data_IF_563332873213
#
_entry.id   IF_563332873213
#
_cell.length_a   1.000
_cell.length_b   1.000
_cell.length_c   1.000
_cell.angle_alpha   90.00
_cell.angle_beta   90.00
_cell.angle_gamma   90.00
#
_symmetry.space_group_name_H-M   'P 1'
#
loop_
_entity.id
_entity.type
_entity.pdbx_description
1 polymer ?
#
# COMPACT_ATOMS: atom_id res chain seq x y z
N UNK A 1 -8.35 -0.10 -14.91
CA UNK A 1 -7.76 -0.65 -13.76
C UNK A 1 -6.28 -1.31 -14.61
N UNK A 2 -5.06 -1.09 -13.98
CA UNK A 2 -4.23 -1.64 -14.82
C UNK A 2 -3.54 -3.10 -14.06
N UNK A 3 -3.35 -4.40 -14.52
CA UNK A 3 -2.54 -5.00 -13.78
C UNK A 3 -0.93 -4.87 -13.21
N UNK A 4 -0.82 -4.94 -11.75
CA UNK A 4 0.57 -4.23 -11.81
C UNK A 4 1.47 -5.91 -11.75
N UNK A 5 2.31 -6.18 -12.24
CA UNK A 5 3.64 -6.89 -12.45
C UNK A 5 4.55 -6.92 -11.36
N UNK A 6 4.44 -8.46 -10.07
CA UNK A 6 5.96 -8.29 -9.27
C UNK A 6 6.29 -9.21 -9.64
N UNK A 7 7.99 -9.18 -9.97
CA UNK A 7 9.24 -10.02 -9.35
C UNK A 7 9.16 -10.86 -8.75
N UNK A 8 9.73 -12.75 -8.90
CA UNK A 8 9.83 -13.26 -8.26
C UNK A 8 10.47 -12.92 -6.82
N UNK A 9 10.23 -13.20 -5.84
CA UNK A 9 10.63 -12.86 -4.87
C UNK A 9 12.01 -14.22 -4.51
N UNK A 10 12.85 -13.59 -4.09
CA UNK A 10 13.89 -14.33 -3.97
C UNK A 10 13.42 -15.33 -2.51
N UNK A 11 14.30 -16.63 -2.31
CA UNK A 11 14.08 -17.03 -0.91
C UNK A 11 14.02 -16.91 0.34
N UNK A 12 13.12 -16.81 1.35
CA UNK A 12 13.07 -15.85 2.47
C UNK A 12 13.69 -17.10 3.42
N UNK A 13 13.97 -16.67 4.96
CA UNK A 13 14.22 -18.00 5.96
C UNK A 13 12.84 -18.11 6.66
N UNK A 14 12.11 -17.22 7.24
CA UNK A 14 10.79 -16.89 7.57
C UNK A 14 10.01 -16.98 6.37
N UNK A 15 8.68 -17.43 6.61
CA UNK A 15 7.35 -16.77 6.15
C UNK A 15 6.24 -16.10 6.43
N UNK A 16 7.03 -15.74 7.81
CA UNK A 16 6.51 -14.61 8.84
C UNK A 16 6.53 -13.37 7.88
N UNK A 17 5.75 -12.30 8.80
CA UNK A 17 5.70 -10.95 8.77
C UNK A 17 5.60 -10.13 9.46
N UNK A 18 5.48 -8.89 9.61
CA UNK A 18 6.04 -8.02 10.80
C UNK A 18 5.32 -6.67 10.84
N UNK A 19 4.08 -6.39 9.82
CA UNK A 19 3.44 -5.50 10.17
C UNK A 19 1.98 -5.93 10.47
N UNK A 20 1.04 -4.95 11.45
CA UNK A 20 -0.18 -5.75 11.75
C UNK A 20 -1.11 -6.09 10.56
N UNK A 21 -1.69 -5.04 9.45
CA UNK A 21 -2.23 -5.45 8.46
C UNK A 21 -1.88 -6.31 7.49
N UNK A 22 -0.10 -6.79 7.39
CA UNK A 22 0.19 -8.01 6.76
C UNK A 22 0.04 -9.73 7.89
N UNK A 23 -0.39 -8.79 8.91
CA UNK A 23 -0.40 -10.17 9.65
C UNK A 23 -1.90 -10.53 9.79
N UNK A 24 -2.72 -9.20 9.32
CA UNK A 24 -4.21 -9.60 9.35
C UNK A 24 -4.31 -10.72 8.44
N UNK A 25 -3.75 -9.84 6.92
CA UNK A 25 -3.65 -10.76 5.79
C UNK A 25 -3.62 -12.55 5.66
N UNK A 26 -2.13 -12.06 6.68
CA UNK A 26 -2.12 -14.13 6.90
C UNK A 26 -2.75 -14.32 8.04
N UNK A 27 -3.64 -13.91 8.62
CA UNK A 27 -4.70 -14.38 9.21
C UNK A 27 -5.76 -15.11 8.62
N UNK A 28 -6.28 -14.17 7.61
CA UNK A 28 -7.44 -14.90 6.73
C UNK A 28 -6.61 -15.92 6.27
N UNK A 29 -5.47 -15.81 5.50
CA UNK A 29 -4.89 -17.02 5.35
C UNK A 29 -4.96 -18.50 5.92
N UNK A 30 -4.89 -18.24 6.80
CA UNK A 30 -5.15 -19.41 7.87
C UNK A 30 -6.36 -19.80 8.11
N UNK A 31 -6.83 -18.94 8.13
CA UNK A 31 -8.29 -19.22 7.92
C UNK A 31 -9.08 -19.86 6.83
N UNK A 32 -8.70 -19.71 5.25
CA UNK A 32 -8.93 -19.82 4.16
C UNK A 32 -8.35 -21.09 4.34
N UNK A 33 -7.46 -21.56 5.04
CA UNK A 33 -6.34 -22.86 4.71
C UNK A 33 -7.35 -24.29 5.55
N UNK A 34 -7.51 -25.32 4.48
CA UNK A 34 -8.55 -26.37 5.19
C UNK A 34 -7.89 -27.26 6.35
N UNK A 35 -6.49 -27.30 6.06
CA UNK A 35 -5.50 -28.31 6.31
C UNK A 35 -4.11 -27.57 6.86
N UNK A 36 -3.76 -27.51 8.25
CA UNK A 36 -2.65 -26.48 8.59
C UNK A 36 -1.10 -27.63 7.97
N UNK A 37 -1.53 -28.61 7.96
CA UNK A 37 -0.27 -29.56 7.28
C UNK A 37 -0.10 -28.34 5.77
N UNK A 38 -0.75 -28.20 5.48
CA UNK A 38 -0.97 -27.69 3.77
C UNK A 38 -1.03 -26.04 3.90
N UNK A 39 -0.82 -25.64 5.23
CA UNK A 39 -0.80 -24.16 5.23
C UNK A 39 1.18 -24.34 5.71
N UNK A 40 1.36 -25.14 6.39
CA UNK A 40 3.13 -25.35 6.40
C UNK A 40 3.58 -25.56 5.20
N UNK A 41 3.31 -26.68 4.38
CA UNK A 41 3.99 -26.83 2.87
C UNK A 41 3.49 -25.83 1.92
N UNK A 42 2.75 -24.61 2.17
CA UNK A 42 2.80 -23.91 1.18
C UNK A 42 3.67 -22.21 1.70
N UNK A 43 3.38 -22.00 2.95
CA UNK A 43 4.44 -21.79 3.53
C UNK A 43 6.33 -21.84 3.20
N UNK A 44 6.14 -23.18 3.13
CA UNK A 44 7.36 -23.98 2.68
C UNK A 44 7.83 -23.60 1.19
N UNK A 45 6.85 -23.91 0.04
CA UNK A 45 7.17 -23.10 -0.96
C UNK A 45 6.97 -21.81 -1.31
N UNK A 46 6.51 -20.78 -0.50
CA UNK A 46 6.97 -19.58 -1.17
C UNK A 46 8.57 -19.11 -0.21
N UNK A 47 8.78 -19.45 0.91
CA UNK A 47 9.81 -19.16 1.27
C UNK A 47 11.07 -20.15 0.51
N UNK A 48 10.80 -21.10 -0.70
CA UNK A 48 12.09 -21.33 -1.07
C UNK A 48 11.77 -20.68 -2.66
N UNK A 49 11.06 -19.66 -2.38
CA UNK A 49 11.12 -18.64 -3.83
C UNK A 49 10.64 -19.62 -4.90
N UNK A 50 9.45 -20.64 -4.38
CA UNK A 50 9.06 -21.45 -6.02
C UNK A 50 7.82 -20.98 -6.28
N UNK A 51 7.21 -19.78 -6.19
CA UNK A 51 6.45 -18.66 -6.48
C UNK A 51 7.47 -18.19 -7.84
N UNK A 52 6.28 -17.72 -9.30
CA UNK A 52 7.78 -17.13 -9.96
C UNK A 52 7.30 -15.68 -10.18
N UNK A 53 6.85 -15.05 -11.02
CA UNK A 53 6.15 -13.92 -11.05
C UNK A 53 4.79 -13.82 -10.61
N UNK A 54 4.48 -12.84 -9.42
CA UNK A 54 3.24 -12.09 -9.41
C UNK A 54 2.23 -11.51 -10.46
N UNK A 55 1.19 -11.34 -10.78
CA UNK A 55 0.50 -10.79 -11.64
C UNK A 55 -0.42 -10.56 -10.47
N UNK A 56 -1.13 -9.23 -10.25
CA UNK A 56 -2.22 -9.16 -8.92
C UNK A 56 -2.78 -7.49 -10.44
N UNK A 57 -4.17 -8.01 -10.19
CA UNK A 57 -5.25 -7.14 -10.79
C UNK A 57 -6.07 -7.11 -9.69
N UNK A 58 -7.35 -6.11 -9.97
CA UNK A 58 -8.66 -6.29 -8.37
C UNK A 58 -8.85 -7.66 -8.59
N UNK A 59 -9.12 -8.11 -7.47
CA UNK A 59 -9.54 -9.30 -6.84
C UNK A 59 -9.20 -10.58 -7.31
N UNK A 60 -8.35 -10.07 -8.50
CA UNK A 60 -6.92 -11.11 -8.64
C UNK A 60 -5.78 -11.41 -8.77
N UNK A 61 -4.99 -12.52 -8.48
CA UNK A 61 -3.91 -12.59 -8.16
C UNK A 61 -3.62 -14.30 -9.22
N UNK A 62 -2.51 -14.26 -9.69
CA UNK A 62 -2.31 -15.09 -10.67
C UNK A 62 -0.32 -15.45 -10.71
N UNK A 63 -0.18 -16.20 -10.21
CA UNK A 63 1.34 -16.91 -10.43
C UNK A 63 1.52 -18.20 -10.49
N UNK A 64 2.65 -18.30 -11.34
CA UNK A 64 3.04 -19.90 -11.73
C UNK A 64 3.98 -20.36 -10.43
N UNK A 65 3.83 -21.29 -9.68
CA UNK A 65 4.19 -22.61 -8.46
C UNK A 65 5.38 -23.17 -8.93
N UNK A 66 6.35 -23.68 -8.65
CA UNK A 66 7.05 -24.42 -9.09
C UNK A 66 7.12 -25.80 -8.11
N UNK A 67 7.19 -27.06 -8.26
CA UNK A 67 6.87 -28.04 -7.28
C UNK A 67 7.61 -29.44 -7.92
N UNK A 68 8.69 -30.03 -7.53
CA UNK A 68 9.01 -31.01 -8.17
C UNK A 68 9.36 -31.32 -9.88
N UNK A 69 9.80 -29.84 -10.53
CA UNK A 69 9.74 -29.71 -11.70
C UNK A 69 8.47 -29.56 -12.87
N UNK A 70 7.56 -29.79 -12.18
CA UNK A 70 6.34 -29.03 -12.78
C UNK A 70 5.92 -27.68 -12.08
N UNK A 71 5.20 -27.33 -12.93
CA UNK A 71 5.13 -25.80 -13.06
C UNK A 71 2.91 -25.59 -12.59
N UNK A 72 2.61 -25.37 -11.67
CA UNK A 72 1.46 -24.79 -11.84
C UNK A 72 0.49 -23.65 -11.60
N UNK A 73 -0.14 -23.22 -12.53
CA UNK A 73 -0.57 -22.26 -12.63
C UNK A 73 -1.82 -22.36 -11.42
N UNK A 74 -1.38 -20.78 -10.93
CA UNK A 74 -2.50 -20.36 -9.50
C UNK A 74 -3.32 -19.29 -9.88
N UNK A 75 -4.57 -19.26 -9.68
CA UNK A 75 -4.91 -18.31 -9.68
C UNK A 75 -6.26 -17.50 -8.58
N UNK A 76 -5.60 -16.77 -7.71
CA UNK A 76 -6.61 -16.42 -6.30
C UNK A 76 -7.54 -15.48 -6.35
N UNK A 77 -8.48 -15.68 -5.82
CA UNK A 77 -9.78 -14.53 -6.38
C UNK A 77 -9.66 -13.75 -4.67
N UNK A 78 -9.95 -12.82 -4.49
CA UNK A 78 -9.88 -12.22 -3.13
C UNK A 78 -11.42 -11.07 -3.31
N UNK A 79 -12.30 -10.73 -2.43
CA UNK A 79 -13.85 -10.32 -2.86
C UNK A 79 -12.90 -8.87 -2.86
N UNK A 80 -13.35 -8.00 -3.84
CA UNK A 80 -13.54 -6.58 -4.25
C UNK A 80 -14.57 -5.71 -3.22
N UNK A 81 -14.09 -4.32 -3.28
CA UNK A 81 -14.88 -3.60 -2.68
C UNK A 81 -15.82 -3.08 -3.86
N UNK A 82 -17.47 -2.90 -2.76
CA UNK A 82 -17.86 -2.50 -3.87
C UNK A 82 -18.07 -0.90 -3.78
N UNK A 83 -18.39 0.09 -5.02
CA UNK A 83 -18.52 1.21 -5.75
C UNK A 83 -18.66 2.14 -4.11
N UNK A 84 -19.41 2.09 -3.04
CA UNK A 84 -19.66 2.51 -1.16
C UNK A 84 -18.86 2.28 -0.82
N UNK A 85 -18.06 0.92 -0.62
CA UNK A 85 -17.41 0.96 0.19
C UNK A 85 -16.22 1.40 0.23
N UNK A 86 -16.04 1.77 -1.10
CA UNK A 86 -14.43 2.41 -1.45
C UNK A 86 -14.84 3.90 -1.73
N UNK A 87 -16.11 4.62 -1.72
CA UNK A 87 -16.63 5.67 -1.36
C UNK A 87 -16.31 6.36 -0.37
N UNK A 88 -16.88 5.26 0.83
CA UNK A 88 -16.76 5.41 2.82
C UNK A 88 -15.52 4.92 2.90
N UNK A 89 -14.29 4.24 2.12
CA UNK A 89 -12.93 4.36 2.30
C UNK A 89 -12.48 5.16 2.30
N UNK A 90 -12.37 6.70 1.22
CA UNK A 90 -12.24 7.36 1.16
C UNK A 90 -12.38 8.64 1.45
N UNK A 91 -13.76 8.81 2.09
CA UNK A 91 -14.19 9.44 3.29
C UNK A 91 -13.55 9.51 4.62
N UNK A 92 -13.37 8.11 5.21
CA UNK A 92 -12.96 8.09 6.30
C UNK A 92 -11.64 8.66 6.07
N UNK A 93 -10.72 8.25 5.35
CA UNK A 93 -9.25 8.60 5.19
C UNK A 93 -9.15 10.20 4.61
N UNK A 94 -10.15 10.85 4.22
CA UNK A 94 -9.94 12.12 3.85
C UNK A 94 -10.29 12.68 5.34
N UNK A 95 -11.38 12.47 5.91
CA UNK A 95 -11.98 13.17 7.31
C UNK A 95 -10.35 12.95 8.41
N UNK A 96 -9.67 11.72 8.74
CA UNK A 96 -8.19 11.45 9.40
C UNK A 96 -7.28 12.21 9.46
N UNK A 97 -7.23 12.92 10.39
CA UNK A 97 -5.42 14.04 10.24
C UNK A 97 -4.68 12.77 10.04
N UNK A 98 -4.35 13.12 8.82
CA UNK A 98 -2.71 12.73 8.42
C UNK A 98 -2.82 11.09 8.28
N UNK A 99 -3.92 10.71 7.77
CA UNK A 99 -3.85 9.11 7.23
C UNK A 99 -3.54 9.06 6.18
N UNK A 100 -4.16 9.74 5.01
CA UNK A 100 -3.48 9.94 3.89
C UNK A 100 -2.23 9.75 3.24
N UNK A 101 -1.49 10.84 4.48
CA UNK A 101 -0.02 10.90 4.11
C UNK A 101 0.57 9.75 4.78
N UNK A 102 -0.12 8.79 5.96
CA UNK A 102 0.47 7.41 6.39
C UNK A 102 0.56 6.87 5.13
N UNK A 103 -1.03 6.47 4.44
CA UNK A 103 -0.73 5.35 3.60
C UNK A 103 -0.40 5.75 2.04
N UNK A 104 0.02 7.02 1.74
CA UNK A 104 0.62 7.72 0.53
C UNK A 104 2.73 7.22 1.07
N UNK A 105 3.26 6.67 2.24
CA UNK A 105 4.26 6.41 3.08
C UNK A 105 4.40 4.89 3.06
N UNK A 106 3.21 4.29 2.54
CA UNK A 106 2.92 2.60 3.02
C UNK A 106 2.97 2.11 4.39
N UNK A 107 2.18 2.73 5.11
CA UNK A 107 1.65 2.54 6.44
C UNK A 107 -0.21 3.33 6.65
N UNK A 108 -0.19 1.59 7.45
CA UNK A 108 -1.88 1.90 8.05
C UNK A 108 -1.94 1.81 9.39
N UNK A 109 -2.17 3.07 9.65
CA UNK A 109 -2.29 3.12 11.39
C UNK A 109 -3.15 1.72 11.88
N UNK A 110 -3.51 1.43 12.98
CA UNK A 110 -4.46 0.77 13.90
C UNK A 110 -5.76 1.23 13.90
N UNK A 111 -5.63 2.95 14.10
CA UNK A 111 -6.82 3.29 14.49
C UNK A 111 -7.24 3.72 13.11
N UNK A 112 -6.89 3.53 11.88
CA UNK A 112 -7.24 3.65 10.71
C UNK A 112 -8.59 2.35 10.68
N UNK A 113 -8.29 1.46 10.65
CA UNK A 113 -8.57 0.21 10.49
C UNK A 113 -10.16 -0.06 11.51
N UNK A 114 -9.91 0.50 12.86
CA UNK A 114 -10.97 0.54 13.84
C UNK A 114 -12.08 1.65 13.04
N UNK A 115 -11.76 2.57 12.69
CA UNK A 115 -12.36 3.67 12.37
C UNK A 115 -13.01 3.43 10.27
N UNK A 116 -12.71 2.72 9.81
CA UNK A 116 -13.15 1.97 8.53
C UNK A 116 -14.34 0.35 8.99
N UNK A 117 -13.68 -0.38 10.00
CA UNK A 117 -14.59 -0.98 10.31
C UNK A 117 -16.13 -0.67 11.12
N UNK A 118 -15.73 0.55 12.01
CA UNK A 118 -16.81 1.66 12.18
C UNK A 118 -17.56 2.20 11.27
N UNK A 119 -17.40 2.30 10.23
CA UNK A 119 -17.61 2.88 8.66
C UNK A 119 -18.32 2.06 8.09
N UNK A 120 -18.42 0.32 8.52
CA UNK A 120 -19.02 -0.69 7.87
C UNK A 120 -17.98 -0.85 6.67
N UNK A 121 -16.47 -0.74 6.41
CA UNK A 121 -15.47 -0.75 5.08
C UNK A 121 -14.64 -1.81 5.48
N UNK A 122 -14.69 -3.50 5.59
CA UNK A 122 -14.04 -4.20 5.55
C UNK A 122 -12.74 -4.23 4.36
N UNK A 123 -11.51 -3.68 4.88
CA UNK A 123 -10.00 -3.35 4.16
C UNK A 123 -9.95 -4.94 4.67
N UNK A 124 -9.57 -5.40 5.48
CA UNK A 124 -8.32 -6.81 5.70
C UNK A 124 -9.96 -7.67 5.22
N UNK A 125 -9.59 -8.87 3.90
CA UNK A 125 -10.35 -9.84 3.67
C UNK A 125 -10.44 -10.86 4.64
N UNK A 126 -11.40 -10.97 6.08
CA UNK A 126 -11.75 -11.57 6.88
C UNK A 126 -12.67 -13.27 5.81
N UNK A 127 -11.90 -13.88 4.99
CA UNK A 127 -12.65 -14.49 4.23
C UNK A 127 -13.05 -14.26 2.85
N UNK A 128 -13.67 -15.24 2.38
CA UNK A 128 -14.00 -15.49 0.78
C UNK A 128 -12.41 -15.19 -0.19
N UNK A 129 -11.26 -16.02 0.14
CA UNK A 129 -10.27 -16.26 -0.44
C UNK A 129 -10.74 -17.50 -0.86
N UNK A 130 -10.36 -17.58 -2.27
CA UNK A 130 -10.13 -18.79 -2.86
C UNK A 130 -8.59 -19.05 -4.09
N UNK A 131 -8.90 -20.11 -4.64
CA UNK A 131 -7.52 -20.54 -5.31
C UNK A 131 -7.87 -21.41 -6.32
N UNK A 132 -7.77 -21.33 -7.63
CA UNK A 132 -7.91 -22.46 -8.91
C UNK A 132 -6.62 -23.03 -8.90
N UNK A 133 -5.98 -24.17 -8.98
CA UNK A 133 -4.91 -24.50 -9.44
C UNK A 133 -4.88 -25.81 -10.12
N UNK A 134 -4.03 -25.96 -11.24
CA UNK A 134 -4.15 -27.11 -11.89
C UNK A 134 -3.22 -28.33 -11.20
N UNK A 135 -2.85 -28.73 -9.87
CA UNK A 135 -2.45 -29.94 -9.40
C UNK A 135 -4.03 -30.47 -8.75
N UNK A 136 -3.39 -31.94 -8.45
CA UNK A 136 -4.44 -32.76 -7.91
C UNK A 136 -5.33 -32.92 -6.92
N UNK A 137 -5.06 -31.60 -5.79
CA UNK A 137 -5.27 -31.40 -4.71
C UNK A 137 -7.40 -31.36 -5.01
N UNK A 138 -8.15 -31.40 -4.61
CA UNK A 138 -9.25 -31.97 -4.02
C UNK A 138 -9.82 -30.06 -2.80
N UNK A 139 -8.71 -29.67 -2.39
CA UNK A 139 -8.67 -28.52 -1.05
C UNK A 139 -8.50 -27.38 -2.18
N UNK A 140 -9.51 -26.13 -1.67
CA UNK A 140 -9.04 -24.79 -1.87
C UNK A 140 -9.45 -23.86 -0.77
N UNK A 141 -8.35 -22.98 -0.62
CA UNK A 141 -7.12 -23.22 -1.18
C UNK A 141 -5.79 -24.18 -1.06
N UNK A 142 -5.40 -25.10 -2.29
CA UNK A 142 -4.21 -26.10 -2.31
C UNK A 142 -2.78 -25.61 -1.91
N UNK A 143 -2.19 -26.12 -1.12
CA UNK A 143 -0.86 -26.03 -1.07
C UNK A 143 0.06 -24.77 -1.94
N UNK A 144 -0.36 -25.24 -2.82
CA UNK A 144 0.29 -24.14 -4.05
C UNK A 144 -0.58 -22.63 -4.06
N UNK A 145 -1.86 -22.67 -4.04
CA UNK A 145 -2.86 -21.32 -3.69
C UNK A 145 -2.31 -20.55 -2.38
N UNK A 146 -2.13 -21.51 -1.50
CA UNK A 146 -1.40 -21.14 0.16
C UNK A 146 0.14 -20.17 -0.43
N UNK A 147 0.84 -20.71 -1.20
CA UNK A 147 2.08 -20.23 -1.43
C UNK A 147 2.01 -19.09 -1.78
N UNK A 148 1.33 -18.83 -3.18
CA UNK A 148 0.93 -17.29 -3.80
C UNK A 148 0.62 -16.36 -2.28
N UNK A 149 -0.83 -16.68 -1.83
CA UNK A 149 -1.37 -15.81 -0.57
C UNK A 149 -0.26 -15.78 0.48
N UNK A 150 0.40 -16.59 0.63
CA UNK A 150 1.64 -16.37 1.64
C UNK A 150 2.70 -15.32 0.96
N UNK A 151 2.83 -15.31 -0.14
CA UNK A 151 4.29 -13.95 -1.41
C UNK A 151 3.07 -12.81 -1.12
N UNK A 152 2.09 -12.90 -1.55
CA UNK A 152 0.99 -11.85 -1.26
C UNK A 152 0.91 -10.96 -0.29
N UNK A 153 1.00 -11.44 1.53
CA UNK A 153 0.99 -11.14 2.45
C UNK A 153 2.19 -10.50 2.49
N UNK A 154 3.28 -10.72 1.76
CA UNK A 154 4.95 -10.10 1.67
C UNK A 154 4.98 -9.00 0.70
N UNK A 155 3.99 -9.00 0.25
CA UNK A 155 4.06 -7.49 -1.07
C UNK A 155 3.66 -6.86 -0.56
N UNK A 156 2.32 -7.10 0.96
CA UNK A 156 1.42 -6.12 1.39
C UNK A 156 2.13 -5.61 2.86
N UNK A 157 3.37 -6.42 3.40
CA UNK A 157 3.74 -6.13 4.39
C UNK A 157 4.80 -5.27 3.37
N UNK A 158 5.45 -4.68 2.64
CA UNK A 158 6.03 -3.69 2.16
C UNK A 158 5.23 -2.85 1.57
N UNK A 159 4.57 -3.01 1.09
CA UNK A 159 3.50 -1.73 0.33
C UNK A 159 1.84 -1.93 0.55
N UNK A 160 1.34 -1.38 1.52
CA UNK A 160 -0.06 -1.85 2.04
C UNK A 160 -1.17 -1.13 0.67
N UNK A 161 -0.96 -0.32 -0.28
CA UNK A 161 -1.60 0.12 -1.43
C UNK A 161 -1.52 -1.27 -2.70
N UNK A 162 -0.90 -2.27 -1.82
CA UNK A 162 -1.25 -3.79 -2.73
C UNK A 162 -2.19 -4.35 -2.38
N UNK A 163 -2.49 -4.21 -0.96
CA UNK A 163 -4.10 -4.53 -0.46
C UNK A 163 -4.95 -3.63 -1.59
N UNK A 164 -4.92 -2.43 -1.18
CA UNK A 164 -5.97 -1.84 -1.52
C UNK A 164 -6.58 -2.16 -3.07
N UNK A 165 -5.03 -1.91 -3.92
CA UNK A 165 -5.33 -2.62 -5.34
C UNK A 165 -6.12 -3.81 -5.65
N UNK A 166 -5.51 -4.43 -4.44
CA UNK A 166 -6.34 -6.14 -4.91
C UNK A 166 -7.91 -6.19 -4.07
N UNK A 167 -8.21 -5.47 -3.43
CA UNK A 167 -9.34 -4.45 -3.05
C UNK A 167 -9.98 -3.62 -4.18
N UNK A 168 -9.98 -3.71 -5.04
CA UNK A 168 -10.25 -2.87 -6.03
C UNK A 168 -10.44 -1.35 -6.13
N UNK A 169 -9.42 -0.91 -5.31
CA UNK A 169 -9.11 0.65 -5.31
C UNK A 169 -7.31 0.95 -5.58
N UNK A 170 -7.53 1.17 -6.30
CA UNK A 170 -6.46 1.34 -6.96
C UNK A 170 -5.37 2.98 -6.59
N UNK A 171 -4.26 2.95 -6.61
CA UNK A 171 -3.91 4.61 -6.10
C UNK A 171 -4.65 5.81 -6.40
N UNK A 172 -4.75 5.76 -7.86
CA UNK A 172 -5.19 6.90 -8.53
C UNK A 172 -6.50 6.99 -8.28
N UNK A 173 -7.62 6.04 -8.14
CA UNK A 173 -9.02 5.95 -7.74
C UNK A 173 -9.03 6.46 -6.67
N UNK A 174 -8.25 6.28 -5.25
CA UNK A 174 -8.13 6.51 -4.67
C UNK A 174 -7.91 8.33 -4.25
N UNK A 175 -7.05 9.03 -5.04
CA UNK A 175 -6.61 10.13 -5.13
C UNK A 175 -7.69 10.75 -5.61
N UNK A 176 -8.77 10.06 -6.33
CA UNK A 176 -9.61 10.59 -7.52
C UNK A 176 -10.62 10.97 -6.77
N UNK A 177 -11.19 9.95 -5.82
CA UNK A 177 -12.34 9.99 -4.42
C UNK A 177 -11.56 10.92 -3.51
N UNK A 178 -10.43 10.92 -3.02
CA UNK A 178 -10.26 12.16 -1.66
C UNK A 178 -10.18 13.72 -2.28
N UNK A 179 -9.87 13.59 -3.68
CA UNK A 179 -10.22 14.82 -4.45
C UNK A 179 -11.35 15.07 -4.52
N UNK A 180 -12.82 14.42 -4.94
CA UNK A 180 -14.03 14.70 -4.97
C UNK A 180 -15.06 14.59 -3.27
N UNK A 181 -14.48 13.83 -2.54
CA UNK A 181 -14.30 13.96 -1.32
C UNK A 181 -13.85 15.86 -0.19
N UNK A 182 -13.30 16.20 -1.30
CA UNK A 182 -12.89 17.93 -1.05
C UNK A 182 -14.24 18.46 -1.68
N UNK A 183 -15.21 18.26 -2.00
CA UNK A 183 -16.38 19.64 -1.53
C UNK A 183 -16.17 20.76 -0.80
N UNK A 184 -16.09 21.57 -1.28
CA UNK A 184 -14.73 22.60 -0.93
C UNK A 184 -14.34 22.62 0.43
N UNK A 185 -13.08 22.92 0.44
CA UNK A 185 -12.67 23.20 1.98
C UNK A 185 -13.55 24.29 2.54
N UNK A 186 -14.29 24.29 3.48
CA UNK A 186 -15.34 24.71 3.91
C UNK A 186 -14.55 26.32 4.41
N UNK A 187 -15.11 27.51 3.35
CA UNK A 187 -14.32 28.39 3.41
C UNK A 187 -14.85 29.22 5.01
N UNK A 188 -13.87 28.04 6.02
CA UNK A 188 -13.19 29.13 6.71
C UNK A 188 -13.17 30.58 6.02
N UNK A 189 -13.89 31.12 5.33
CA UNK A 189 -13.89 32.44 6.42
C UNK A 189 -14.14 32.15 7.95
N UNK A 190 -12.63 31.93 8.51
CA UNK A 190 -12.02 32.37 9.13
C UNK A 190 -11.89 33.82 8.50
N UNK A 191 -12.80 34.94 9.01
CA UNK A 191 -12.54 35.94 9.23
C UNK A 191 -11.23 36.43 10.07
N UNK A 192 -10.05 35.82 9.45
CA UNK A 192 -8.50 36.44 9.70
C UNK A 192 -8.52 37.73 9.37
N UNK A 193 -9.13 38.69 10.32
CA UNK A 193 -8.32 40.07 10.22
C UNK A 193 -7.24 40.58 10.67
N UNK A 194 -6.52 39.05 10.92
CA UNK A 194 -5.06 39.13 10.36
C UNK A 194 -4.36 39.71 9.45
N UNK A 195 -3.92 40.75 9.01
CA UNK A 195 -2.96 40.92 8.43
C UNK A 195 -2.09 39.98 7.64
N UNK A 196 -2.22 39.30 6.71
CA UNK A 196 -0.90 38.74 6.10
C UNK A 196 0.18 39.56 6.01
N UNK A 197 1.06 39.41 6.53
CA UNK A 197 2.09 39.99 6.67
C UNK A 197 2.75 40.23 5.22
N UNK A 198 2.83 41.56 4.94
CA UNK A 198 3.49 42.02 3.79
C UNK A 198 4.62 40.74 2.90
N UNK A 199 4.21 40.10 1.58
CA UNK A 199 4.77 39.29 0.99
C UNK A 199 6.32 40.32 1.02
N UNK A 200 6.30 41.49 0.80
CA UNK A 200 7.69 42.29 1.23
C UNK A 200 8.35 41.85 2.49
N UNK A 201 7.36 42.09 3.86
CA UNK A 201 8.34 41.82 4.52
C UNK A 201 8.38 40.29 4.90
N UNK A 202 7.90 39.48 4.54
CA UNK A 202 8.06 38.02 4.76
C UNK A 202 9.15 37.86 3.95
N UNK A 203 9.45 37.95 2.49
CA UNK A 203 10.91 37.85 2.05
C UNK A 203 11.92 38.84 2.77
N UNK A 204 11.40 39.70 3.06
CA UNK A 204 13.17 40.97 3.64
C UNK A 204 13.65 39.90 4.62
N UNK A 205 12.61 39.70 5.45
CA UNK A 205 12.46 38.48 6.86
C UNK A 205 13.50 37.48 6.60
N UNK A 206 13.29 36.69 5.06
CA UNK A 206 14.07 35.38 4.62
C UNK A 206 15.54 35.90 3.95
N UNK A 207 15.85 36.51 3.76
CA UNK A 207 16.66 37.38 3.25
C UNK A 207 17.95 37.73 4.28
N UNK A 208 17.42 38.33 4.93
CA UNK A 208 17.87 38.52 6.53
C UNK A 208 18.16 37.27 7.34
N UNK A 209 17.44 36.69 7.15
CA UNK A 209 17.33 35.10 7.80
C UNK A 209 19.21 34.28 7.29
N UNK A 210 18.42 34.40 5.95
CA UNK A 210 19.78 33.75 4.74
C UNK A 210 21.38 34.74 5.44
N UNK A 211 21.29 35.71 5.33
CA UNK A 211 22.68 36.48 5.60
C UNK A 211 23.10 36.41 6.91
N UNK A 212 22.01 35.96 8.21
CA UNK A 212 23.28 35.68 9.33
C UNK A 212 23.04 34.30 9.59
N UNK A 213 22.91 32.96 8.41
CA UNK A 213 23.46 31.98 8.37
C UNK A 213 24.48 31.68 8.19
N UNK A 214 24.78 32.85 6.74
CA UNK A 214 26.15 33.22 5.95
C UNK A 214 27.28 33.47 7.13
N UNK A 215 26.36 34.45 8.04
CA UNK A 215 27.56 35.08 8.65
C UNK A 215 28.31 33.72 9.99
N UNK A 216 27.00 33.05 10.53
CA UNK A 216 27.20 32.27 11.13
C UNK A 216 28.18 31.33 10.83
N UNK A 217 28.18 30.88 9.70
CA UNK A 217 28.32 29.45 8.83
C UNK A 217 29.40 29.89 8.00
N UNK A 218 29.78 31.18 8.57
CA UNK A 218 31.43 31.76 7.82
C UNK A 218 32.00 31.51 5.98
N UNK A 219 31.09 31.43 5.33
CA UNK A 219 31.16 31.22 3.87
C UNK A 219 30.59 32.01 2.89
N UNK A 220 31.81 33.11 2.76
CA UNK A 220 32.15 33.97 1.97
C UNK A 220 31.10 33.41 0.43
N UNK A 221 30.60 33.99 -0.14
CA UNK A 221 29.87 33.97 -2.00
C UNK A 221 31.34 34.40 -2.33
N UNK A 222 32.08 32.90 -3.03
CA UNK A 222 32.81 33.62 -4.21
C UNK A 222 32.48 34.32 -5.18
N UNK A 223 33.13 35.90 -5.33
CA UNK A 223 32.73 35.94 -7.10
C UNK A 223 33.54 35.69 -7.71
N UNK A 224 33.05 34.49 -8.72
CA UNK A 224 33.46 34.51 -9.96
C UNK A 224 32.74 34.25 -11.13
N UNK A 225 32.07 35.43 -11.79
CA UNK A 225 31.61 35.59 -13.01
C UNK A 225 32.12 36.59 -13.21
N UNK A 226 33.46 36.78 -14.07
CA UNK A 226 34.06 38.12 -15.42
C UNK A 226 34.98 36.98 -15.90
N UNK A 227 34.69 36.29 -17.48
CA UNK A 227 35.38 36.66 -18.21
C UNK A 227 34.95 36.00 -19.41
N UNK A 228 33.96 36.00 -20.32
CA UNK A 228 34.21 35.38 -21.49
C UNK A 228 33.96 36.91 -22.41
N UNK A 229 34.89 37.26 -22.96
CA UNK A 229 35.94 38.31 -23.70
C UNK A 229 35.60 37.75 -25.31
N UNK A 230 34.87 38.47 -26.19
CA UNK A 230 34.27 38.25 -27.74
C UNK A 230 33.71 36.78 -27.92
#
# INVERSE_FOLDING_TARGET
MSARTFPRIEPRRSAGVRTWWARAVASALEEAAYDPADLKKGAGLARRGEVGQIELDAGRVVAAVMERGDAFTVTVTVPVMDPDEAQAFAEVVGAGAGWVGSLLRGDVPASLDEALEEAGVELLPYGGLSATCGCDSWVDPCRHGLAVLTQVAWLVEADPLVLLHLRGLERADLVARLAGTAEEPATASADWEGELPDLEVAVEAAEQAAALLVDLLGTSPSKDVDDISF
#
